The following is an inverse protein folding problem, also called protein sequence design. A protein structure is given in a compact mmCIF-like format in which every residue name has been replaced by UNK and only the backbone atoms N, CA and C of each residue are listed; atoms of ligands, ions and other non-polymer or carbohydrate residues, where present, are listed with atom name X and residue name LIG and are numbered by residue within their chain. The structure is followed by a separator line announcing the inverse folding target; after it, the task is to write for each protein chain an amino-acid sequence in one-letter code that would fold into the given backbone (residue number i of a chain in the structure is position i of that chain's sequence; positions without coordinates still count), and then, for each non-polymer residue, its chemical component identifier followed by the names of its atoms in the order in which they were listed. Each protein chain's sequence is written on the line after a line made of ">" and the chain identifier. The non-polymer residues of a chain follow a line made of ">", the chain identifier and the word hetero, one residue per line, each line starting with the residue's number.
data_IF_254503020957
#
_entry.id   IF_254503020957
#
_cell.length_a   1.000
_cell.length_b   1.000
_cell.length_c   1.000
_cell.angle_alpha   90.00
_cell.angle_beta   90.00
_cell.angle_gamma   90.00
#
_symmetry.space_group_name_H-M   'P 1'
#
loop_
_entity.id
_entity.type
_entity.pdbx_description
1 polymer ?
#
# COMPACT_ATOMS: atom_id res chain seq x y z
N UNK A 1 1.70 -15.52 -6.08
CA UNK A 1 0.59 -15.23 -6.75
C UNK A 1 -0.30 -14.76 -5.86
N UNK A 2 -1.18 -13.63 -6.14
CA UNK A 2 -1.98 -13.08 -5.31
C UNK A 2 -3.60 -14.35 -5.24
N UNK A 3 -3.76 -14.34 -3.89
CA UNK A 3 -4.86 -15.34 -3.78
C UNK A 3 -6.01 -14.20 -2.84
N UNK A 4 -7.23 -15.15 -3.32
CA UNK A 4 -7.91 -14.43 -1.87
C UNK A 4 -7.71 -14.41 -0.12
N UNK A 5 -7.44 -15.45 -0.20
CA UNK A 5 -6.63 -15.71 1.01
C UNK A 5 -5.82 -14.80 1.66
N UNK A 6 -4.96 -14.45 1.15
CA UNK A 6 -3.51 -13.95 1.17
C UNK A 6 -4.30 -12.23 1.41
N UNK A 7 -5.56 -11.96 0.56
CA UNK A 7 -5.77 -10.39 0.72
C UNK A 7 -6.99 -10.48 1.97
N UNK A 8 -7.36 -11.91 2.45
CA UNK A 8 -8.12 -11.85 3.86
C UNK A 8 -7.05 -11.80 4.53
N UNK A 9 -5.79 -12.62 4.94
CA UNK A 9 -4.85 -12.46 6.10
C UNK A 9 -4.17 -11.22 5.87
N UNK A 10 -4.08 -10.46 4.82
CA UNK A 10 -3.43 -9.05 4.83
C UNK A 10 -4.47 -7.89 5.45
N UNK A 11 -5.47 -8.10 5.42
CA UNK A 11 -6.84 -7.57 5.42
C UNK A 11 -7.01 -7.28 7.17
N UNK A 12 -6.71 -8.53 7.59
CA UNK A 12 -6.32 -8.93 9.42
C UNK A 12 -5.38 -8.22 10.15
N UNK A 13 -4.29 -8.51 9.29
CA UNK A 13 -2.81 -8.14 9.87
C UNK A 13 -3.07 -6.24 9.73
N UNK A 14 -3.49 -5.77 9.09
CA UNK A 14 -3.21 -4.41 8.60
C UNK A 14 -3.82 -3.64 9.82
N UNK A 15 -5.30 -4.47 10.20
CA UNK A 15 -5.53 -3.70 11.19
C UNK A 15 -5.08 -2.97 12.52
N UNK A 16 -3.99 -3.94 12.61
CA UNK A 16 -2.89 -3.15 13.65
C UNK A 16 -2.33 -2.03 13.63
N UNK A 17 -2.53 -1.37 12.17
CA UNK A 17 -1.53 -0.52 12.40
C UNK A 17 -2.24 0.71 10.70
N UNK A 18 -3.52 0.25 10.67
CA UNK A 18 -4.42 1.09 9.56
C UNK A 18 -5.59 1.51 10.57
N UNK A 19 -6.49 2.74 9.98
CA UNK A 19 -7.65 3.31 10.57
C UNK A 19 -8.41 2.67 8.99
N UNK A 20 -9.85 2.19 9.54
CA UNK A 20 -10.47 1.96 8.71
C UNK A 20 -11.22 3.18 8.48
N UNK A 21 -10.87 3.64 7.13
CA UNK A 21 -11.17 4.85 6.66
C UNK A 21 -12.59 4.75 6.16
N UNK A 22 -13.99 5.11 6.22
CA UNK A 22 -15.19 4.39 5.60
C UNK A 22 -15.17 5.61 4.64
N UNK A 23 -16.16 5.10 3.62
CA UNK A 23 -16.47 5.83 2.28
C UNK A 23 -17.35 6.86 2.72
N UNK A 24 -17.07 7.96 1.81
CA UNK A 24 -17.66 9.59 2.30
C UNK A 24 -18.55 9.95 0.83
N UNK A 25 -19.40 9.48 0.80
CA UNK A 25 -20.38 10.16 -0.46
C UNK A 25 -19.95 11.48 -0.51
N UNK A 26 -20.00 12.26 -1.91
CA UNK A 26 -19.17 13.26 -2.57
C UNK A 26 -20.85 13.70 -3.16
N UNK A 27 -21.56 14.69 -2.59
CA UNK A 27 -22.35 15.21 -3.41
C UNK A 27 -21.86 16.50 -4.63
N UNK A 28 -20.99 17.08 -4.49
CA UNK A 28 -19.93 18.00 -5.05
C UNK A 28 -19.90 17.00 -6.78
N UNK A 29 -18.97 15.80 -6.41
CA UNK A 29 -19.05 15.00 -7.26
C UNK A 29 -19.99 14.25 -8.26
N UNK A 30 -20.56 13.85 -7.23
CA UNK A 30 -21.94 12.95 -7.64
C UNK A 30 -22.68 13.99 -8.71
N UNK A 31 -23.32 15.12 -8.09
CA UNK A 31 -23.68 16.33 -9.16
C UNK A 31 -23.16 16.72 -10.35
N UNK A 32 -21.85 16.82 -10.23
CA UNK A 32 -21.07 16.57 -11.81
C UNK A 32 -21.23 15.53 -12.46
N UNK A 33 -20.80 14.28 -11.85
CA UNK A 33 -21.02 13.44 -13.19
C UNK A 33 -22.18 13.02 -13.62
N UNK A 34 -23.40 13.03 -12.81
CA UNK A 34 -24.31 11.87 -12.77
C UNK A 34 -24.34 11.00 -11.80
N UNK A 35 -23.18 10.64 -11.25
CA UNK A 35 -22.94 9.01 -10.51
C UNK A 35 -23.18 9.36 -9.09
N UNK A 36 -23.38 8.22 -8.49
CA UNK A 36 -23.17 7.97 -7.30
C UNK A 36 -21.81 7.78 -6.74
N UNK A 37 -20.95 9.30 -6.24
CA UNK A 37 -19.65 8.88 -6.44
C UNK A 37 -19.14 8.71 -4.80
N UNK A 38 -18.26 8.12 -4.03
CA UNK A 38 -17.79 7.72 -2.88
C UNK A 38 -16.29 8.12 -3.00
N UNK A 39 -15.84 8.51 -1.80
CA UNK A 39 -14.07 8.88 -1.32
C UNK A 39 -13.74 8.02 -0.79
N UNK A 40 -12.76 7.22 -0.93
CA UNK A 40 -11.95 6.54 0.21
C UNK A 40 -10.59 7.09 0.36
N UNK A 41 -10.99 7.90 1.75
CA UNK A 41 -9.82 8.96 2.54
C UNK A 41 -8.63 7.94 2.48
N UNK A 42 -8.06 7.35 2.26
CA UNK A 42 -6.52 6.76 2.35
C UNK A 42 -5.82 7.89 2.99
N UNK A 43 -5.55 9.26 2.90
CA UNK A 43 -4.58 10.38 3.28
C UNK A 43 -5.27 10.35 5.16
N UNK A 44 -6.26 10.07 5.21
CA UNK A 44 -6.77 9.99 6.94
C UNK A 44 -5.95 8.72 7.52
N UNK A 45 -5.00 8.12 7.17
CA UNK A 45 -4.13 6.72 7.68
C UNK A 45 -2.94 7.67 8.88
N UNK A 46 -3.04 7.00 9.80
CA UNK A 46 -1.66 7.87 10.99
C UNK A 46 -0.55 8.30 10.15
N UNK A 47 -0.27 7.67 8.62
CA UNK A 47 1.09 7.96 7.96
C UNK A 47 0.96 8.74 7.02
N UNK A 48 -0.65 9.40 6.90
CA UNK A 48 -1.18 10.16 5.82
C UNK A 48 -1.65 9.73 4.33
N UNK A 49 -1.16 8.42 4.60
CA UNK A 49 -0.93 7.73 3.04
C UNK A 49 -1.38 6.04 3.79
N UNK A 50 -1.96 5.65 2.27
CA UNK A 50 -2.30 4.04 2.17
C UNK A 50 -1.47 3.39 2.38
N UNK A 51 -0.11 3.82 1.83
CA UNK A 51 0.87 2.96 2.03
C UNK A 51 1.66 2.00 3.18
N UNK A 52 1.48 2.30 4.32
CA UNK A 52 1.18 1.56 5.16
C UNK A 52 0.93 0.32 5.56
N UNK A 53 -0.36 0.18 5.07
CA UNK A 53 -0.85 -0.89 4.45
C UNK A 53 0.08 -2.49 3.98
N UNK A 54 0.80 -1.81 2.31
CA UNK A 54 1.46 -2.90 2.11
C UNK A 54 2.93 -2.91 2.69
N UNK A 55 3.14 -1.95 3.34
CA UNK A 55 4.95 -2.11 4.10
C UNK A 55 4.30 -2.79 5.15
N UNK A 56 3.60 -2.43 6.23
CA UNK A 56 2.94 -3.65 7.12
C UNK A 56 3.02 -4.85 6.87
N UNK A 57 1.91 -4.87 5.71
CA UNK A 57 1.91 -6.47 5.54
C UNK A 57 3.15 -7.14 4.98
N UNK A 58 3.86 -6.93 4.19
CA UNK A 58 5.13 -6.98 3.58
C UNK A 58 6.74 -7.51 4.70
N UNK A 59 6.35 -6.01 5.86
CA UNK A 59 7.17 -6.69 7.27
C UNK A 59 6.84 -8.03 7.79
N UNK A 60 5.54 -7.80 8.58
CA UNK A 60 4.89 -9.16 9.03
C UNK A 60 5.17 -10.35 8.27
N UNK A 61 5.43 -10.53 6.87
CA UNK A 61 5.63 -11.61 6.19
C UNK A 61 7.54 -11.91 6.32
N UNK A 62 7.81 -11.12 6.35
CA UNK A 62 9.61 -11.40 6.55
C UNK A 62 10.24 -12.42 8.07
N UNK A 63 11.17 -12.99 7.75
CA UNK A 63 11.43 -14.01 8.81
C UNK A 63 11.95 -13.02 9.93
N UNK A 64 12.48 -13.93 11.05
CA UNK A 64 13.06 -12.79 11.99
C UNK A 64 14.11 -12.74 11.83
N UNK A 65 15.28 -13.52 11.34
CA UNK A 65 16.27 -13.23 10.26
C UNK A 65 16.57 -11.85 9.60
N UNK A 66 15.54 -11.79 8.36
CA UNK A 66 15.36 -10.91 7.34
C UNK A 66 15.03 -9.29 8.16
N UNK A 67 14.11 -10.05 9.48
CA UNK A 67 14.19 -8.26 10.26
C UNK A 67 15.13 -7.87 10.76
N UNK A 68 15.93 -8.75 11.44
CA UNK A 68 16.98 -8.49 11.99
C UNK A 68 18.58 -7.69 11.65
N UNK A 69 18.32 -8.18 9.84
CA UNK A 69 18.88 -7.48 9.10
C UNK A 69 19.06 -6.06 8.73
N UNK A 70 17.78 -5.67 9.48
CA UNK A 70 17.20 -4.27 9.03
C UNK A 70 16.69 -3.95 7.85
N UNK A 71 15.54 -2.71 8.15
CA UNK A 71 15.23 -2.92 7.09
C UNK A 71 15.55 -1.73 5.92
N UNK A 72 15.75 -1.30 4.90
CA UNK A 72 15.41 -0.06 3.96
C UNK A 72 14.65 -0.40 2.49
N UNK A 73 14.51 1.14 2.17
CA UNK A 73 13.68 1.15 1.02
C UNK A 73 14.02 2.65 0.45
N UNK A 74 13.78 2.49 -0.69
CA UNK A 74 13.63 4.09 -1.36
C UNK A 74 12.16 4.89 -1.87
N UNK A 75 12.09 5.89 -1.27
CA UNK A 75 10.77 6.54 -1.68
C UNK A 75 11.29 8.27 -1.14
N UNK A 76 9.89 9.01 -1.92
CA UNK A 76 9.81 10.23 -1.78
C UNK A 76 8.86 10.81 -0.48
N UNK A 77 8.79 9.68 0.41
CA UNK A 77 8.09 10.23 1.65
C UNK A 77 6.92 8.97 1.94
N UNK A 78 5.82 9.10 1.51
CA UNK A 78 5.01 8.28 2.09
C UNK A 78 5.14 6.58 2.42
N UNK A 79 5.98 5.91 1.19
CA UNK A 79 6.70 4.44 1.52
C UNK A 79 7.63 4.53 2.58
N UNK A 80 8.23 5.42 2.99
CA UNK A 80 9.26 5.73 3.81
C UNK A 80 8.86 5.87 4.84
N UNK A 81 7.54 6.29 5.41
CA UNK A 81 6.76 6.45 6.87
C UNK A 81 6.53 4.96 7.15
N UNK A 82 6.54 4.21 6.59
CA UNK A 82 5.81 2.89 6.58
C UNK A 82 6.41 2.08 7.22
N UNK A 83 8.14 2.20 6.34
CA UNK A 83 9.28 1.86 6.82
C UNK A 83 10.02 2.38 7.61
N UNK A 84 10.12 2.47 8.84
CA UNK A 84 10.72 3.43 10.03
C UNK A 84 11.97 3.59 10.04
N UNK A 85 12.75 3.71 9.01
CA UNK A 85 13.88 4.21 9.20
C UNK A 85 14.49 5.13 8.05
N UNK A 86 14.80 6.35 7.73
CA UNK A 86 14.89 7.14 6.63
C UNK A 86 16.50 7.62 6.76
N UNK A 87 16.85 7.35 5.53
CA UNK A 87 18.78 7.90 5.55
C UNK A 87 18.35 8.85 4.12
N UNK A 88 18.35 10.33 4.37
CA UNK A 88 18.15 10.83 3.22
C UNK A 88 19.50 11.45 2.19
N UNK A 89 18.90 10.79 0.88
CA UNK A 89 20.05 10.19 -0.45
C UNK A 89 19.62 10.62 -1.63
N UNK A 90 19.96 12.02 -2.24
CA UNK A 90 19.94 11.88 -3.50
C UNK A 90 19.14 13.35 -3.98
N UNK A 91 18.45 13.92 -4.98
CA UNK A 91 17.41 15.27 -5.38
C UNK A 91 16.78 14.23 -5.74
N UNK A 92 16.42 13.02 -6.99
CA UNK A 92 15.25 12.27 -7.95
C UNK A 92 15.19 10.96 -7.14
N UNK A 93 14.22 9.89 -7.37
CA UNK A 93 13.88 9.08 -6.33
C UNK A 93 14.67 7.80 -7.05
N UNK A 94 15.28 7.96 -8.75
CA UNK A 94 16.45 6.59 -9.02
C UNK A 94 17.67 7.02 -8.25
N UNK A 95 17.98 8.36 -7.73
CA UNK A 95 20.11 8.15 -7.25
C UNK A 95 19.13 7.80 -5.73
N UNK A 96 17.92 8.27 -4.59
CA UNK A 96 17.78 7.35 -2.97
C UNK A 96 17.82 5.67 -3.59
N UNK A 97 16.64 5.15 -4.91
CA UNK A 97 16.44 3.56 -4.97
C UNK A 97 18.29 2.96 -5.86
N UNK A 98 18.85 4.05 -5.88
CA UNK A 98 20.24 3.35 -6.38
C UNK A 98 21.06 2.85 -5.17
N UNK A 99 21.22 3.89 -4.48
CA UNK A 99 21.70 3.95 -2.68
C UNK A 99 21.11 2.96 -2.25
N UNK A 100 19.62 2.65 -2.19
CA UNK A 100 19.22 2.05 -1.35
C UNK A 100 19.86 0.00 -1.52
N UNK A 101 19.33 -0.09 -2.88
CA UNK A 101 20.33 -1.03 -3.30
C UNK A 101 21.77 -1.38 -3.04
N UNK A 102 22.95 -0.49 -2.89
CA UNK A 102 24.09 -0.62 -2.81
C UNK A 102 23.66 -0.72 -1.60
N UNK A 103 23.20 -0.19 -0.83
CA UNK A 103 23.57 -0.84 0.89
C UNK A 103 22.81 -1.94 1.46
N UNK A 104 21.80 -1.96 0.68
CA UNK A 104 21.01 -3.44 1.20
C UNK A 104 21.94 -4.74 0.53
N UNK A 105 23.03 -4.52 -0.45
CA UNK A 105 23.88 -5.31 -1.04
C UNK A 105 24.45 -5.27 -0.12
N UNK A 106 25.65 -3.87 0.43
CA UNK A 106 26.66 -3.96 1.40
C UNK A 106 26.11 -4.69 2.98
N UNK A 107 25.78 -3.84 3.43
CA UNK A 107 25.07 -3.99 4.74
C UNK A 107 24.42 -4.82 5.09
N UNK A 108 23.78 -5.94 3.96
CA UNK A 108 23.04 -6.89 4.25
C UNK A 108 21.35 -6.82 4.60
N UNK A 109 20.75 -5.11 4.55
CA UNK A 109 19.31 -4.62 4.78
C UNK A 109 18.61 -5.38 4.18
N UNK A 110 17.34 -5.73 4.47
CA UNK A 110 16.40 -6.60 3.77
C UNK A 110 15.53 -5.27 3.26
N UNK A 111 15.27 -4.84 1.98
CA UNK A 111 14.90 -4.05 1.14
C UNK A 111 13.37 -4.52 0.98
N UNK A 112 12.55 -3.38 1.07
CA UNK A 112 11.18 -2.92 1.12
C UNK A 112 10.56 -2.24 -0.22
N UNK A 113 10.43 -2.97 -1.37
CA UNK A 113 10.15 -1.92 -2.30
C UNK A 113 8.85 -1.72 -2.31
N UNK A 114 8.63 -0.37 -2.74
CA UNK A 114 7.41 0.88 -2.36
C UNK A 114 6.26 -0.11 -3.46
N UNK A 115 6.53 -0.92 -4.33
CA UNK A 115 5.21 -0.73 -5.17
C UNK A 115 5.63 -2.58 -6.06
N UNK A 116 6.52 -2.64 -6.53
CA UNK A 116 6.87 -4.02 -7.05
C UNK A 116 7.06 -5.27 -6.47
N UNK A 117 6.50 -5.31 -5.30
CA UNK A 117 6.32 -6.67 -4.31
C UNK A 117 4.69 -7.24 -4.56
N UNK A 118 4.87 -8.42 -4.49
CA UNK A 118 3.16 -8.82 -4.38
C UNK A 118 2.90 -9.45 -3.07
N UNK A 119 4.03 -8.64 -1.96
CA UNK A 119 3.57 -8.69 -0.22
C UNK A 119 2.36 -7.31 -0.59
N UNK A 120 3.89 -6.15 -0.64
CA UNK A 120 3.07 -4.86 -0.61
C UNK A 120 2.17 -4.91 -1.85
N UNK A 121 1.61 -4.99 -3.16
CA UNK A 121 0.42 -4.95 -3.71
C UNK A 121 -0.68 -6.12 -2.74
N UNK A 122 -0.81 -6.83 -2.09
CA UNK A 122 -1.24 -7.49 -1.10
C UNK A 122 -1.91 -6.59 -0.29
N UNK A 123 -0.90 -6.14 0.48
CA UNK A 123 -1.20 -5.21 1.74
C UNK A 123 -2.44 -3.88 1.13
N UNK A 124 -1.62 -3.41 -0.56
CA UNK A 124 -2.36 -2.26 -0.54
C UNK A 124 -3.86 -2.55 -1.02
N UNK A 125 -4.06 -3.86 -1.70
CA UNK A 125 -5.39 -4.64 -2.00
C UNK A 125 -6.45 -4.72 -0.56
N UNK A 126 -5.94 -4.63 0.51
CA UNK A 126 -6.98 -4.42 1.61
C UNK A 126 -8.32 -3.35 1.57
N UNK A 127 -7.44 -2.18 0.94
CA UNK A 127 -8.74 -0.97 0.23
C UNK A 127 -9.86 -1.49 -0.20
N UNK A 128 -9.71 -2.20 -1.13
CA UNK A 128 -10.86 -3.28 -1.83
C UNK A 128 -11.30 -3.49 -1.35
N UNK A 129 -10.82 -4.71 -0.35
CA UNK A 129 -11.59 -5.30 0.56
C UNK A 129 -12.65 -4.29 2.02
N UNK A 130 -12.35 -3.30 2.36
CA UNK A 130 -12.86 -2.68 2.86
C UNK A 130 -14.25 -1.27 2.30
N UNK A 131 -13.90 -1.09 0.88
CA UNK A 131 -14.89 -1.17 -0.40
C UNK A 131 -15.81 -1.37 -0.66
N UNK A 132 -15.46 -3.07 -1.20
CA UNK A 132 -17.01 -4.35 -1.44
C UNK A 132 -17.39 -4.00 -0.31
N UNK A 133 -16.67 -4.36 1.08
CA UNK A 133 -17.92 -4.84 2.12
C UNK A 133 -18.84 -3.37 2.49
N UNK A 134 -18.37 -2.36 2.23
CA UNK A 134 -19.25 -1.16 2.30
C UNK A 134 -20.01 -0.89 1.59
N UNK A 135 -19.28 -1.34 0.03
CA UNK A 135 -20.46 -0.80 -1.35
C UNK A 135 -20.09 -2.12 -2.04
N UNK A 136 -20.86 -3.28 -1.59
CA UNK A 136 -20.50 -4.56 -2.41
C UNK A 136 -21.12 -4.28 -3.94
N UNK A 137 -21.94 -3.58 -4.51
CA UNK A 137 -22.29 -3.09 -5.92
C UNK A 137 -21.48 -2.42 -7.01
N UNK A 138 -20.35 -1.57 -5.94
CA UNK A 138 -19.41 -1.09 -6.53
C UNK A 138 -19.18 -1.37 -8.06
N UNK A 139 -19.77 -0.52 -9.46
CA UNK A 139 -19.36 -0.53 -10.73
C UNK A 139 -18.11 0.11 -10.70
N UNK A 140 -17.45 0.98 -10.59
CA UNK A 140 -16.26 1.79 -10.90
C UNK A 140 -15.45 2.18 -9.82
N UNK A 141 -14.21 1.30 -9.67
CA UNK A 141 -13.38 2.19 -8.67
C UNK A 141 -11.86 2.94 -9.27
N UNK A 142 -11.85 4.28 -9.28
CA UNK A 142 -10.58 4.83 -9.84
C UNK A 142 -9.57 4.67 -8.93
N UNK A 143 -8.86 4.08 -9.20
CA UNK A 143 -7.36 4.19 -8.46
C UNK A 143 -6.31 4.36 -9.40
N UNK A 144 -5.86 6.16 -8.37
CA UNK A 144 -4.36 7.24 -9.14
C UNK A 144 -3.09 5.50 -9.22
N UNK A 145 -2.64 5.71 -10.47
CA UNK A 145 -1.23 4.78 -10.77
C UNK A 145 -0.07 5.25 -10.79
N UNK A 146 0.68 4.91 -10.07
CA UNK A 146 2.00 5.07 -10.48
C UNK A 146 2.80 4.58 -10.26
N UNK A 147 3.60 3.51 -9.34
CA UNK A 147 4.12 2.76 -9.80
C UNK A 147 3.26 0.93 -9.91
N UNK A 148 2.13 1.31 -9.72
CA UNK A 148 1.47 0.32 -10.07
C UNK A 148 0.78 -0.52 -8.90
N UNK A 149 1.82 -0.75 -7.63
CA UNK A 149 1.22 -1.60 -6.84
C UNK A 149 -0.33 -1.58 -6.10
N UNK A 150 -0.81 -0.87 -5.70
CA UNK A 150 -2.25 0.25 -5.23
C UNK A 150 -3.34 -0.64 -6.37
N UNK A 151 -2.85 -0.45 -7.95
CA UNK A 151 -3.64 -0.54 -9.13
C UNK A 151 -4.34 -2.72 -8.81
N UNK A 152 -2.65 -2.87 -8.74
CA UNK A 152 -2.43 -4.27 -9.00
C UNK A 152 -3.06 -5.18 -7.71
N UNK A 153 -2.75 -4.66 -6.61
CA UNK A 153 -3.64 -5.24 -5.37
C UNK A 153 -5.21 -4.95 -5.61
N UNK A 154 -5.89 -3.56 -5.87
CA UNK A 154 -6.71 -3.52 -5.98
C UNK A 154 -7.89 -4.35 -7.31
N UNK A 155 -7.13 -4.35 -8.32
CA UNK A 155 -7.72 -4.60 -9.66
C UNK A 155 -7.85 -6.41 -9.43
N UNK A 156 -7.16 -6.97 -8.84
CA UNK A 156 -6.80 -8.54 -8.74
C UNK A 156 -8.06 -8.73 -7.61
N UNK A 157 -7.63 -8.10 -6.49
CA UNK A 157 -8.88 -8.51 -5.15
C UNK A 157 -10.62 -8.18 -6.31
N UNK A 158 -10.61 -7.19 -7.02
CA UNK A 158 -11.79 -7.70 -7.86
C UNK A 158 -12.12 -8.18 -8.70
N UNK A 159 -11.06 -8.81 -9.34
CA UNK A 159 -11.40 -9.82 -9.85
C UNK A 159 -11.51 -11.25 -9.21
N UNK A 160 -11.30 -11.28 -7.89
CA UNK A 160 -11.44 -12.73 -7.46
C UNK A 160 -12.80 -13.05 -6.80
N UNK A 161 -13.05 -11.61 -6.46
CA UNK A 161 -14.39 -11.43 -5.69
C UNK A 161 -15.99 -11.16 -6.57
#
# INVERSE_FOLDING_TARGET
>A
MLTLDKFEEASEKVKEVTLETKLIYSDFLSDQTGNKVYLKPENMQFTGAYKVRGAYYKISTLTDEERAKGLITASAGNHAQGVAYVVLYGDVYDEACAKAYELAEKEGYTFIHPFDDLAVATGQGTIAMEIFKELPLVEYILVPIGGGGLATGVSTLAKLL
#
